data_IF_859180086384
#
_entry.id   IF_859180086384
#
_cell.length_a   1.000
_cell.length_b   1.000
_cell.length_c   1.000
_cell.angle_alpha   90.00
_cell.angle_beta   90.00
_cell.angle_gamma   90.00
#
_symmetry.space_group_name_H-M   'P 1'
#
loop_
_entity.id
_entity.type
_entity.pdbx_description
1 polymer ?
#
# COMPACT_ATOMS: atom_id res chain seq x y z
N UNK A 1 -15.91 13.40 33.02
CA UNK A 1 -14.83 12.96 32.29
C UNK A 1 -14.58 14.01 31.15
N UNK A 2 -13.27 14.38 31.11
CA UNK A 2 -12.93 15.33 29.66
C UNK A 2 -12.46 14.75 28.47
N UNK A 3 -13.43 14.58 27.49
CA UNK A 3 -13.10 14.28 26.29
C UNK A 3 -11.16 14.58 25.75
N UNK A 4 -10.83 13.29 25.51
CA UNK A 4 -9.51 13.66 24.33
C UNK A 4 -9.89 14.25 23.34
N UNK A 5 -9.12 15.41 23.12
CA UNK A 5 -9.03 16.16 22.19
C UNK A 5 -8.00 15.23 21.37
N UNK A 6 -8.03 14.59 20.31
CA UNK A 6 -6.77 13.96 19.65
C UNK A 6 -6.63 15.33 18.54
N UNK A 7 -4.60 14.91 18.12
CA UNK A 7 -4.12 15.89 17.78
C UNK A 7 -4.48 15.62 16.15
N UNK A 8 -4.65 17.19 15.71
CA UNK A 8 -5.05 16.83 14.40
C UNK A 8 -3.74 16.55 13.19
N UNK A 9 -3.90 15.88 12.04
CA UNK A 9 -2.67 15.44 11.32
C UNK A 9 -2.76 16.09 9.93
N UNK A 10 -1.38 17.50 9.93
CA UNK A 10 -1.77 18.28 9.01
C UNK A 10 -1.58 17.78 7.40
N UNK A 11 -2.21 18.08 6.83
CA UNK A 11 -1.94 17.61 5.34
C UNK A 11 -1.19 18.57 4.68
N UNK A 12 0.06 18.76 4.05
CA UNK A 12 0.29 19.87 2.97
C UNK A 12 0.23 19.28 1.90
N UNK A 13 -1.21 20.50 1.24
CA UNK A 13 -0.80 20.27 -0.20
C UNK A 13 -1.15 22.23 -1.06
N UNK A 14 0.06 22.00 -1.19
CA UNK A 14 0.77 23.48 -1.37
C UNK A 14 0.43 24.45 -0.04
N UNK A 15 -0.03 25.76 -0.71
CA UNK A 15 -0.37 26.93 0.43
C UNK A 15 -1.23 26.67 1.58
N UNK A 16 -1.96 25.84 1.48
CA UNK A 16 -3.00 25.55 2.46
C UNK A 16 -3.33 24.60 3.15
N UNK A 17 -2.73 24.55 4.70
CA UNK A 17 -3.21 23.31 6.03
C UNK A 17 -4.54 22.65 5.76
N UNK A 18 -4.50 21.76 5.20
CA UNK A 18 -6.10 20.92 5.80
C UNK A 18 -5.46 20.45 6.83
N UNK A 19 -6.22 20.58 8.14
CA UNK A 19 -5.80 20.20 9.56
C UNK A 19 -7.45 18.52 9.49
N UNK A 20 -6.71 17.81 9.49
CA UNK A 20 -7.69 16.78 9.36
C UNK A 20 -8.25 16.55 10.90
N UNK A 21 -9.64 16.79 11.13
CA UNK A 21 -10.05 16.95 12.62
C UNK A 21 -10.97 15.87 12.42
N UNK A 22 -11.06 15.05 13.24
CA UNK A 22 -11.65 13.18 13.41
C UNK A 22 -11.00 11.98 12.28
N UNK A 23 -9.59 12.15 12.21
CA UNK A 23 -8.78 10.78 11.88
C UNK A 23 -9.37 9.81 12.85
N UNK A 24 -10.06 8.67 12.27
CA UNK A 24 -9.78 7.78 13.28
C UNK A 24 -9.09 6.55 13.47
N UNK A 25 -7.77 6.07 14.72
CA UNK A 25 -6.94 5.35 15.28
C UNK A 25 -6.79 4.47 13.97
N UNK A 26 -6.34 3.95 12.93
CA UNK A 26 -6.44 2.52 12.48
C UNK A 26 -7.17 1.90 12.24
N UNK A 27 -7.89 2.50 11.02
CA UNK A 27 -8.25 0.97 10.33
C UNK A 27 -7.92 -0.16 9.85
N UNK A 28 -8.38 -1.55 9.93
CA UNK A 28 -7.37 -2.93 9.56
C UNK A 28 -7.10 -2.14 7.71
N UNK A 29 -7.87 -1.70 6.89
CA UNK A 29 -7.58 -0.49 5.96
C UNK A 29 -5.79 -0.31 6.04
N UNK A 30 -5.61 -0.01 7.22
CA UNK A 30 -4.17 0.60 7.06
C UNK A 30 -3.33 -0.40 7.41
N UNK A 31 -3.27 -1.49 7.67
CA UNK A 31 -2.07 -2.04 7.28
C UNK A 31 -1.54 -2.60 5.97
N UNK A 32 -2.65 -2.72 5.13
CA UNK A 32 -2.59 -2.74 3.74
C UNK A 32 -1.79 -2.03 2.98
N UNK A 33 -2.28 -0.39 3.80
CA UNK A 33 -1.26 0.59 3.13
C UNK A 33 -0.41 0.69 3.81
N UNK A 34 0.46 0.37 4.64
CA UNK A 34 1.20 0.73 5.16
C UNK A 34 2.29 -0.57 4.74
N UNK A 35 2.04 -1.73 4.13
CA UNK A 35 3.06 -2.74 3.91
C UNK A 35 2.96 -2.04 2.33
N UNK A 36 2.14 -1.79 1.22
CA UNK A 36 2.02 -1.41 0.48
C UNK A 36 3.29 0.38 0.39
N UNK A 37 3.58 0.87 1.22
CA UNK A 37 4.34 1.94 1.30
C UNK A 37 5.56 1.68 1.75
N UNK A 38 5.91 0.87 2.09
CA UNK A 38 7.52 0.66 2.59
C UNK A 38 7.99 0.73 0.76
N UNK A 39 9.51 0.96 0.99
CA UNK A 39 10.21 0.77 -0.33
C UNK A 39 10.88 -1.07 -0.35
N UNK A 40 11.02 -0.94 -1.28
CA UNK A 40 11.42 -1.63 -2.33
C UNK A 40 12.24 -3.24 -1.16
N UNK A 41 13.33 -2.48 -0.82
CA UNK A 41 14.24 -3.16 0.33
C UNK A 41 13.98 -3.73 1.26
N UNK A 42 12.87 -2.70 1.91
CA UNK A 42 11.89 -3.14 3.51
C UNK A 42 10.81 -3.92 3.20
N UNK A 43 10.34 -4.23 2.08
CA UNK A 43 8.97 -5.07 1.59
C UNK A 43 9.68 -6.35 1.59
N UNK A 44 11.01 -6.41 0.65
CA UNK A 44 12.16 -7.62 0.78
C UNK A 44 11.79 -8.47 2.26
N UNK A 45 12.36 -7.38 2.74
CA UNK A 45 13.22 -7.61 4.09
C UNK A 45 12.11 -8.50 4.98
N UNK A 46 10.81 -7.46 5.34
CA UNK A 46 9.39 -8.01 5.17
C UNK A 46 8.65 -8.93 5.08
N UNK A 47 9.24 -9.32 3.84
CA UNK A 47 8.88 -11.14 3.70
C UNK A 47 9.79 -11.85 4.30
N UNK A 48 10.85 -11.81 4.33
CA UNK A 48 12.39 -12.86 4.95
C UNK A 48 11.84 -13.41 6.25
N UNK A 49 11.89 -11.65 6.71
CA UNK A 49 11.69 -12.20 8.30
C UNK A 49 10.36 -12.72 8.42
N UNK A 50 9.61 -12.61 8.05
CA UNK A 50 7.91 -13.52 8.09
C UNK A 50 8.15 -14.92 7.70
N UNK A 51 8.83 -15.12 6.59
CA UNK A 51 9.32 -16.78 6.28
C UNK A 51 10.10 -17.22 7.27
N UNK A 52 10.94 -16.70 7.85
CA UNK A 52 12.41 -16.79 8.88
C UNK A 52 11.52 -17.13 10.05
N UNK A 53 10.37 -16.02 10.96
CA UNK A 53 9.55 -16.52 11.92
C UNK A 53 8.58 -17.60 11.22
N UNK A 54 7.89 -17.87 10.45
CA UNK A 54 6.81 -19.55 10.25
C UNK A 54 8.27 -20.40 10.44
N UNK A 55 9.03 -20.53 9.59
CA UNK A 55 10.26 -21.61 10.21
C UNK A 55 10.56 -22.12 11.37
N UNK A 56 10.92 -20.86 12.23
CA UNK A 56 11.07 -21.08 13.31
C UNK A 56 10.15 -21.36 14.84
N UNK A 57 8.83 -20.83 14.32
CA UNK A 57 7.91 -21.45 14.83
C UNK A 57 7.49 -23.22 14.99
N UNK A 58 7.74 -23.44 13.31
CA UNK A 58 7.50 -24.71 12.71
C UNK A 58 8.66 -25.53 13.22
N UNK A 59 9.66 -25.35 13.19
CA UNK A 59 11.08 -25.75 13.86
C UNK A 59 10.15 -26.01 15.45
N UNK A 60 10.21 -25.49 16.32
CA UNK A 60 9.53 -24.83 17.72
C UNK A 60 8.92 -26.10 18.09
N UNK A 61 7.67 -26.30 16.83
CA UNK A 61 6.46 -27.22 17.19
C UNK A 61 7.23 -28.80 16.81
N UNK A 62 8.15 -29.14 16.06
CA UNK A 62 8.39 -30.49 15.97
C UNK A 62 9.66 -30.62 17.26
N UNK A 63 10.22 -29.54 17.83
CA UNK A 63 11.11 -29.89 18.96
C UNK A 63 10.07 -29.97 19.86
N UNK A 64 8.94 -30.07 20.41
CA UNK A 64 8.17 -30.33 21.29
C UNK A 64 7.75 -31.64 21.78
N UNK A 65 8.04 -32.18 20.75
CA UNK A 65 8.26 -33.92 21.13
C UNK A 65 9.18 -34.56 20.24
N UNK A 66 10.40 -34.75 20.86
CA UNK A 66 11.60 -35.64 20.57
C UNK A 66 11.46 -36.67 19.81
N UNK A 67 12.02 -37.29 18.46
CA UNK A 67 12.14 -37.99 17.90
C UNK A 67 10.84 -37.65 16.45
N UNK A 68 10.21 -36.40 16.25
CA UNK A 68 9.53 -36.22 15.51
C UNK A 68 9.89 -36.27 14.10
N UNK A 69 11.42 -36.11 13.82
CA UNK A 69 11.58 -35.84 12.56
C UNK A 69 12.97 -37.08 12.41
N UNK A 70 12.97 -38.09 11.35
CA UNK A 70 13.71 -39.11 11.22
C UNK A 70 15.26 -38.34 10.91
N UNK A 71 16.21 -39.68 11.00
CA UNK A 71 17.73 -39.14 10.24
C UNK A 71 18.30 -38.22 10.96
N UNK A 72 17.63 -37.31 12.49
CA UNK A 72 18.33 -36.25 12.83
C UNK A 72 19.13 -36.56 14.13
N UNK A 73 19.80 -35.93 14.83
CA UNK A 73 19.89 -35.69 16.47
C UNK A 73 19.01 -34.96 16.80
N UNK A 74 18.37 -35.91 17.86
CA UNK A 74 17.06 -35.96 18.75
C UNK A 74 17.27 -34.15 19.26
N UNK A 75 16.30 -33.20 19.20
CA UNK A 75 16.49 -31.79 19.72
C UNK A 75 17.33 -31.04 19.53
N UNK A 76 17.74 -31.22 18.23
CA UNK A 76 18.63 -29.98 16.97
C UNK A 76 17.76 -29.04 16.73
N UNK A 77 17.72 -27.84 16.88
CA UNK A 77 16.88 -26.94 16.49
C UNK A 77 17.09 -26.26 15.05
N UNK A 78 18.64 -26.66 14.35
CA UNK A 78 19.25 -25.96 13.56
C UNK A 78 18.69 -27.19 12.53
N UNK A 79 18.85 -28.50 13.14
CA UNK A 79 18.18 -29.70 12.04
C UNK A 79 16.58 -29.47 12.15
N UNK A 80 15.77 -29.04 13.12
CA UNK A 80 14.65 -28.84 12.67
C UNK A 80 13.67 -27.26 12.20
N UNK A 81 14.95 -26.66 12.30
CA UNK A 81 15.03 -25.11 11.56
C UNK A 81 14.57 -25.38 9.97
N UNK A 82 15.87 -26.42 9.21
CA UNK A 82 15.91 -26.85 7.86
C UNK A 82 14.88 -27.99 7.66
N UNK A 83 14.67 -28.35 8.23
CA UNK A 83 13.99 -29.15 7.76
C UNK A 83 12.41 -28.87 7.83
N UNK A 84 11.96 -27.80 8.19
CA UNK A 84 10.97 -26.36 8.69
C UNK A 84 10.75 -25.79 6.97
N UNK A 85 12.00 -25.18 6.75
CA UNK A 85 12.38 -24.57 5.46
C UNK A 85 12.40 -25.35 4.52
N UNK A 86 12.98 -26.44 4.18
CA UNK A 86 12.37 -27.83 3.32
C UNK A 86 11.59 -27.94 2.88
N UNK A 87 10.16 -27.85 4.22
CA UNK A 87 8.98 -28.50 3.67
C UNK A 87 8.07 -26.98 3.66
N UNK A 88 8.39 -26.36 3.89
CA UNK A 88 7.35 -24.63 3.70
C UNK A 88 7.43 -24.40 2.41
N UNK A 89 9.16 -24.15 1.99
CA UNK A 89 9.29 -24.50 0.59
C UNK A 89 9.11 -25.55 -0.46
N UNK A 90 8.63 -26.30 -0.44
CA UNK A 90 8.00 -27.77 -0.76
C UNK A 90 9.38 -28.18 -1.51
N UNK A 91 10.91 -28.10 -1.13
CA UNK A 91 11.44 -28.15 -1.83
C UNK A 91 12.03 -29.75 -1.60
N UNK A 92 11.69 -30.32 -0.19
CA UNK A 92 11.98 -31.48 0.82
C UNK A 92 12.68 -32.71 -0.53
N UNK A 93 14.38 -32.17 0.33
CA UNK A 93 15.19 -32.98 -0.35
C UNK A 93 14.90 -35.24 -0.33
N UNK A 94 14.30 -34.98 1.16
CA UNK A 94 13.73 -36.93 1.10
C UNK A 94 14.75 -37.49 2.47
N UNK A 95 15.98 -36.40 2.45
CA UNK A 95 16.74 -36.89 3.61
C UNK A 95 16.25 -36.46 5.05
N UNK A 96 15.43 -35.90 5.05
CA UNK A 96 14.24 -35.95 6.65
C UNK A 96 13.33 -36.08 6.60
N UNK A 97 12.35 -36.87 6.88
CA UNK A 97 10.67 -37.00 7.12
C UNK A 97 10.65 -37.37 8.35
N UNK A 98 9.12 -36.62 8.34
CA UNK A 98 8.59 -36.97 9.93
C UNK A 98 8.23 -38.74 10.06
N UNK A 99 8.68 -38.74 11.26
CA UNK A 99 8.88 -40.03 11.66
C UNK A 99 7.22 -40.51 12.54
N UNK A 100 6.67 -39.61 13.30
CA UNK A 100 5.66 -40.22 13.91
C UNK A 100 4.22 -39.21 13.68
N UNK A 101 2.87 -39.63 13.87
CA UNK A 101 1.75 -39.40 13.45
C UNK A 101 1.82 -37.69 13.31
N UNK A 102 2.41 -37.55 14.53
CA UNK A 102 2.15 -35.89 15.25
C UNK A 102 3.41 -34.92 14.13
N UNK A 103 4.27 -35.30 14.03
CA UNK A 103 5.37 -34.46 13.01
C UNK A 103 3.98 -34.51 11.71
N UNK A 104 3.75 -35.95 11.21
CA UNK A 104 2.80 -35.57 10.24
C UNK A 104 1.95 -34.77 9.52
N UNK A 105 1.32 -34.73 11.10
CA UNK A 105 0.02 -33.05 11.26
C UNK A 105 0.87 -32.12 10.89
N UNK A 106 1.28 -32.03 12.20
CA UNK A 106 2.40 -30.82 11.91
C UNK A 106 3.08 -30.35 9.93
N UNK A 107 3.38 -31.40 9.64
CA UNK A 107 4.18 -30.93 8.30
C UNK A 107 3.07 -30.85 7.30
N UNK A 108 2.26 -31.70 7.39
CA UNK A 108 0.38 -31.41 7.00
C UNK A 108 0.02 -29.68 7.08
N UNK A 109 0.11 -29.35 8.32
CA UNK A 109 -0.21 -27.97 8.24
C UNK A 109 0.75 -27.35 7.75
N UNK A 110 1.78 -27.46 8.16
CA UNK A 110 3.06 -26.32 7.38
C UNK A 110 2.93 -26.20 6.39
N UNK A 111 2.79 -27.48 4.97
CA UNK A 111 2.50 -27.20 3.84
C UNK A 111 1.34 -26.50 3.27
N UNK A 112 0.20 -26.43 3.80
CA UNK A 112 -0.82 -25.85 3.57
C UNK A 112 -0.49 -24.22 4.02
N UNK A 113 -0.14 -23.72 5.25
CA UNK A 113 0.08 -22.34 5.35
C UNK A 113 1.21 -22.31 4.81
N UNK A 114 2.74 -22.82 4.12
CA UNK A 114 3.37 -22.41 3.00
C UNK A 114 2.61 -22.28 1.70
N UNK A 115 1.81 -22.86 1.23
CA UNK A 115 1.14 -22.73 0.39
C UNK A 115 0.15 -21.23 0.25
N UNK A 116 -0.50 -20.87 1.47
CA UNK A 116 -0.89 -19.90 1.67
C UNK A 116 -0.10 -18.52 1.61
N UNK A 117 1.34 -18.78 1.79
CA UNK A 117 2.17 -17.58 2.41
C UNK A 117 2.68 -17.36 0.73
N UNK A 118 2.80 -18.40 0.06
CA UNK A 118 3.52 -17.80 -1.52
C UNK A 118 2.21 -17.58 -2.53
N UNK A 119 0.94 -17.87 -2.35
CA UNK A 119 0.30 -16.87 -3.00
C UNK A 119 0.39 -15.77 -2.41
N UNK A 120 0.12 -15.73 -0.78
CA UNK A 120 0.15 -13.92 -0.33
C UNK A 120 1.00 -13.27 -1.36
N UNK A 121 2.63 -13.69 -1.22
CA UNK A 121 3.62 -12.77 -1.66
C UNK A 121 3.72 -12.41 -3.20
N UNK A 122 3.21 -13.62 -3.69
CA UNK A 122 2.99 -13.42 -5.16
C UNK A 122 2.13 -12.49 -5.68
N UNK A 123 0.42 -12.60 -4.56
CA UNK A 123 -0.54 -11.58 -4.93
C UNK A 123 -0.12 -10.27 -4.59
N UNK A 124 0.90 -9.82 -3.53
CA UNK A 124 1.15 -8.43 -2.77
C UNK A 124 2.27 -8.34 -3.78
N UNK A 125 3.13 -8.99 -4.69
CA UNK A 125 4.57 -8.57 -5.57
C UNK A 125 3.52 -7.65 -6.93
N UNK A 126 2.65 -8.73 -7.07
CA UNK A 126 1.73 -8.55 -8.58
C UNK A 126 1.03 -7.09 -8.39
N UNK A 127 0.44 -6.90 -6.84
CA UNK A 127 0.16 -5.63 -6.52
C UNK A 127 0.83 -4.29 -6.67
N UNK A 128 2.23 -4.55 -5.72
CA UNK A 128 2.75 -3.85 -5.92
C UNK A 128 3.63 -2.97 -7.19
N UNK A 129 4.01 -4.16 -8.62
CA UNK A 129 4.35 -3.96 -9.94
C UNK A 129 3.31 -3.31 -10.42
N UNK A 130 1.99 -3.58 -10.19
CA UNK A 130 0.91 -2.48 -11.15
C UNK A 130 0.07 -1.47 -10.65
N UNK A 131 1.15 -0.76 -9.69
CA UNK A 131 1.15 0.80 -9.34
C UNK A 131 1.55 1.68 -10.06
N UNK A 132 1.10 2.49 -11.23
CA UNK A 132 1.90 2.90 -12.16
C UNK A 132 2.01 3.83 -10.95
N UNK A 133 2.96 4.66 -11.31
CA UNK A 133 3.74 5.82 -11.08
C UNK A 133 3.52 7.07 -12.06
N UNK A 134 2.21 7.87 -12.20
CA UNK A 134 2.10 8.74 -12.96
C UNK A 134 3.53 9.85 -12.38
N UNK A 135 4.04 10.03 -13.44
CA UNK A 135 5.10 11.44 -13.84
C UNK A 135 4.83 12.55 -14.05
N UNK A 136 3.87 13.33 -13.26
CA UNK A 136 3.35 14.64 -14.32
C UNK A 136 4.12 15.88 -13.75
N UNK A 137 4.12 16.68 -14.21
CA UNK A 137 5.21 17.95 -14.20
C UNK A 137 4.04 19.28 -14.68
N UNK A 138 3.72 20.13 -14.01
CA UNK A 138 2.87 21.34 -13.60
C UNK A 138 3.82 22.19 -14.33
N UNK A 139 3.41 23.27 -15.18
CA UNK A 139 4.22 25.19 -15.15
C UNK A 139 3.99 26.03 -13.70
N UNK A 140 5.17 26.05 -13.56
CA UNK A 140 5.40 27.18 -12.01
C UNK A 140 4.26 28.42 -12.79
N UNK A 141 3.98 28.71 -13.59
CA UNK A 141 3.72 30.28 -13.72
C UNK A 141 2.10 29.45 -14.68
N UNK A 142 0.99 30.20 -14.21
CA UNK A 142 -0.06 30.32 -14.57
C UNK A 142 -0.39 31.66 -15.57
N UNK A 143 -0.79 31.56 -16.73
CA UNK A 143 -1.03 32.43 -17.61
C UNK A 143 -2.64 33.21 -17.69
N UNK A 144 -3.32 34.46 -17.76
CA UNK A 144 -3.73 34.77 -18.25
C UNK A 144 -3.72 35.75 -19.01
N UNK A 145 -4.69 35.62 -20.03
CA UNK A 145 -4.64 35.88 -21.96
C UNK A 145 -5.82 35.87 -22.55
N UNK A 146 -5.97 36.61 -23.74
CA UNK A 146 -7.26 36.37 -24.52
C UNK A 146 -7.00 35.23 -25.27
N UNK A 147 -7.79 34.12 -26.06
CA UNK A 147 -7.36 32.77 -26.38
C UNK A 147 -9.16 32.53 -27.07
N UNK A 148 -8.91 32.47 -28.23
CA UNK A 148 -10.59 32.13 -29.02
C UNK A 148 -11.00 33.24 -28.81
N UNK A 149 -11.10 34.42 -28.80
CA UNK A 149 -12.26 35.27 -27.88
C UNK A 149 -12.46 35.84 -26.70
N UNK A 150 -11.91 34.87 -25.62
CA UNK A 150 -12.23 35.20 -24.35
C UNK A 150 -11.34 34.68 -23.90
N UNK A 151 -11.23 35.75 -22.43
CA UNK A 151 -10.54 35.78 -21.45
C UNK A 151 -10.14 34.23 -20.30
N UNK A 152 -9.23 33.80 -21.07
CA UNK A 152 -8.73 32.22 -20.85
C UNK A 152 -7.88 32.07 -19.77
N UNK A 153 -7.10 31.10 -18.68
CA UNK A 153 -6.58 30.64 -17.74
C UNK A 153 -5.27 29.46 -18.57
N UNK A 154 -4.39 30.01 -18.82
CA UNK A 154 -3.25 28.36 -19.22
C UNK A 154 -2.53 28.08 -18.53
N UNK A 155 -2.06 26.60 -18.24
CA UNK A 155 -0.89 26.27 -18.15
C UNK A 155 -0.50 25.29 -18.79
N UNK A 156 0.85 24.34 -18.53
CA UNK A 156 1.42 23.85 -19.20
C UNK A 156 1.53 22.17 -18.64
N UNK A 157 0.71 21.20 -18.44
CA UNK A 157 1.36 19.99 -18.21
C UNK A 157 2.70 18.86 -19.03
N UNK A 158 3.07 18.05 -18.07
CA UNK A 158 4.08 17.61 -19.51
C UNK A 158 4.09 15.98 -18.56
N UNK A 159 3.75 14.88 -19.51
CA UNK A 159 4.17 13.77 -19.10
C UNK A 159 5.33 13.68 -18.77
N UNK A 160 6.22 13.45 -18.08
CA UNK A 160 7.97 12.71 -18.33
C UNK A 160 8.48 11.30 -18.54
N UNK A 161 7.01 10.54 -18.87
CA UNK A 161 7.36 9.25 -19.66
C UNK A 161 6.88 8.98 -20.98
N UNK A 162 7.75 8.10 -21.50
CA UNK A 162 7.46 8.23 -22.84
C UNK A 162 6.26 7.09 -22.99
N UNK A 163 5.64 6.50 -22.54
CA UNK A 163 4.04 6.50 -22.30
C UNK A 163 2.60 6.62 -22.56
N UNK A 164 2.00 7.18 -23.83
CA UNK A 164 1.33 7.96 -23.62
C UNK A 164 -0.01 7.39 -22.85
N UNK A 165 -0.55 8.80 -22.13
CA UNK A 165 -1.31 8.23 -21.59
C UNK A 165 -2.80 8.61 -22.29
N UNK A 166 -3.79 7.61 -22.29
CA UNK A 166 -5.07 7.30 -22.61
C UNK A 166 -5.70 8.08 -21.41
N UNK A 167 -7.30 8.44 -22.08
CA UNK A 167 -7.72 9.87 -20.88
C UNK A 167 -7.36 10.18 -19.78
N UNK A 168 -6.69 11.26 -19.71
CA UNK A 168 -6.21 12.24 -19.04
C UNK A 168 -7.30 13.16 -18.38
N UNK A 169 -7.59 13.48 -17.53
CA UNK A 169 -8.80 14.05 -17.29
C UNK A 169 -7.78 14.79 -16.18
N UNK A 170 -8.14 16.59 -16.31
CA UNK A 170 -7.65 17.19 -15.41
C UNK A 170 -8.78 18.03 -15.04
N UNK A 171 -8.57 17.69 -13.30
CA UNK A 171 -9.64 18.66 -12.75
C UNK A 171 -9.11 20.09 -12.17
N UNK A 172 -9.71 21.32 -12.72
CA UNK A 172 -8.95 22.82 -12.04
C UNK A 172 -9.60 23.23 -10.95
N UNK A 173 -9.57 23.26 -10.02
CA UNK A 173 -10.01 23.52 -8.60
C UNK A 173 -9.56 24.65 -8.12
N UNK A 174 -10.40 25.82 -8.24
CA UNK A 174 -10.13 27.16 -7.81
C UNK A 174 -10.71 27.43 -6.41
N UNK A 175 -9.90 27.78 -5.23
CA UNK A 175 -10.73 27.67 -3.82
C UNK A 175 -11.10 29.01 -3.80
N UNK A 176 -12.37 29.53 -3.85
CA UNK A 176 -12.86 30.97 -3.36
C UNK A 176 -13.34 31.37 -1.96
N UNK A 177 -12.89 32.20 -1.43
CA UNK A 177 -13.14 32.71 0.15
C UNK A 177 -14.77 33.64 -0.27
N UNK A 178 -16.04 33.56 -0.54
CA UNK A 178 -16.84 34.38 -0.76
C UNK A 178 -16.93 34.47 0.58
N UNK A 179 -17.21 35.78 0.82
CA UNK A 179 -17.60 36.98 2.44
C UNK A 179 -19.14 37.35 2.07
N UNK A 180 -20.19 36.49 2.63
CA UNK A 180 -21.18 37.07 2.71
C UNK A 180 -21.64 38.33 3.57
N UNK A 181 -22.38 38.79 3.50
CA UNK A 181 -22.66 40.24 4.84
C UNK A 181 -23.27 39.97 6.18
N UNK A 182 -24.30 38.64 6.02
CA UNK A 182 -24.32 38.51 7.69
C UNK A 182 -23.91 36.92 7.79
N UNK A 183 -22.57 36.71 8.94
CA UNK A 183 -22.63 35.17 9.75
C UNK A 183 -22.64 34.05 9.06
N UNK A 184 -22.21 33.41 7.83
CA UNK A 184 -21.64 32.34 7.40
C UNK A 184 -20.71 32.56 6.32
N UNK A 185 -19.66 32.02 6.94
CA UNK A 185 -18.21 31.30 6.08
C UNK A 185 -18.74 29.94 5.42
N UNK A 186 -18.72 29.50 3.76
CA UNK A 186 -18.95 28.77 3.25
C UNK A 186 -17.45 28.28 2.44
N UNK A 187 -16.65 27.21 2.24
CA UNK A 187 -15.62 27.43 1.50
C UNK A 187 -16.60 26.56 0.15
N UNK A 188 -16.49 26.79 -0.75
CA UNK A 188 -17.10 26.64 -2.07
C UNK A 188 -15.95 26.68 -3.26
N UNK A 189 -16.11 25.32 -4.11
CA UNK A 189 -14.93 24.92 -4.73
C UNK A 189 -15.93 25.22 -5.88
N UNK A 190 -14.92 25.82 -7.43
CA UNK A 190 -15.07 25.74 -8.36
C UNK A 190 -14.84 24.78 -9.18
N UNK A 191 -15.47 23.89 -9.69
CA UNK A 191 -15.04 23.04 -10.90
C UNK A 191 -15.05 23.66 -12.19
N UNK A 192 -13.70 23.30 -13.22
CA UNK A 192 -13.89 23.67 -14.08
C UNK A 192 -13.65 22.41 -15.12
N UNK A 193 -14.06 22.50 -16.26
CA UNK A 193 -13.68 21.23 -17.05
C UNK A 193 -12.98 21.50 -18.24
N UNK A 194 -12.01 20.65 -18.39
CA UNK A 194 -11.08 20.89 -19.65
C UNK A 194 -12.04 20.04 -21.15
N UNK A 195 -12.17 21.03 -21.87
CA UNK A 195 -12.47 20.56 -23.07
C UNK A 195 -11.17 20.76 -24.39
N UNK A 196 -11.24 20.42 -25.84
CA UNK A 196 -10.87 20.51 -26.56
C UNK A 196 -10.60 21.84 -27.20
N UNK A 197 -11.66 22.72 -26.89
CA UNK A 197 -12.17 24.35 -27.43
C UNK A 197 -11.57 25.03 -26.32
N UNK A 198 -10.76 24.58 -24.99
CA UNK A 198 -10.89 25.70 -23.70
C UNK A 198 -11.47 25.07 -22.29
N UNK A 199 -11.46 25.69 -21.49
CA UNK A 199 -11.86 25.48 -19.83
C UNK A 199 -13.94 25.90 -19.94
N UNK A 200 -14.40 25.23 -19.56
CA UNK A 200 -15.91 25.25 -19.58
C UNK A 200 -16.24 25.47 -18.06
N UNK A 201 -16.60 26.52 -17.01
CA UNK A 201 -16.95 26.45 -16.18
C UNK A 201 -18.40 25.28 -16.02
N UNK A 202 -18.38 24.32 -15.25
CA UNK A 202 -19.97 24.30 -14.94
C UNK A 202 -20.43 24.63 -13.64
N UNK A 203 -21.19 25.59 -13.76
CA UNK A 203 -22.27 26.02 -12.71
C UNK A 203 -23.54 24.94 -13.00
N UNK A 204 -23.46 23.94 -11.81
CA UNK A 204 -24.87 23.22 -11.65
C UNK A 204 -24.99 24.32 -10.78
N UNK A 205 -26.82 24.31 -11.30
CA UNK A 205 -27.84 25.66 -10.25
C UNK A 205 -27.91 24.79 -8.87
#
# INVERSE_FOLDING_TARGET
>A
MPARTRAPIPVRSGRTEFLKINAAPRDWRDSYHWVLSLTWPQFALFLVVGYLLLNTIFALLYLVRGGTIAEVTPGSFSAAFFFSVETLATVGYGHQYPATAYGHIVVTIEIFLGTIWFAVITGLIFVRFSRPTARIVFSRNILIGNHDGGPSVMFRVANLRHISMVDAKFHLLLPATKRWPKAKRSAGFIRSRCLPNGWRVSRRP
#
